data_IF_854304340036
#
_entry.id   IF_854304340036
#
_cell.length_a   1.000
_cell.length_b   1.000
_cell.length_c   1.000
_cell.angle_alpha   90.00
_cell.angle_beta   90.00
_cell.angle_gamma   90.00
#
_symmetry.space_group_name_H-M   'P 1'
#
loop_
_entity.id
_entity.type
_entity.pdbx_description
1 polymer ?
#
# COMPACT_ATOMS: atom_id res chain seq x y z
N UNK A 1 -47.13 -48.06 2.24
CA UNK A 1 -46.84 -45.99 2.45
C UNK A 1 -45.21 -46.06 2.64
N UNK A 2 -44.91 -45.28 1.31
CA UNK A 2 -43.17 -45.66 1.07
C UNK A 2 -42.53 -44.83 2.18
N UNK A 3 -41.64 -45.33 2.80
CA UNK A 3 -40.11 -44.94 3.47
C UNK A 3 -39.25 -44.11 2.37
N UNK A 4 -39.48 -42.65 2.43
CA UNK A 4 -38.27 -42.55 1.55
C UNK A 4 -37.48 -41.06 3.17
N UNK A 5 -36.12 -42.18 2.53
CA UNK A 5 -34.97 -41.59 3.45
C UNK A 5 -34.36 -40.23 2.71
N UNK A 6 -34.05 -39.69 3.19
CA UNK A 6 -33.34 -38.23 2.65
C UNK A 6 -31.88 -38.44 2.22
N UNK A 7 -31.54 -38.79 0.65
CA UNK A 7 -29.92 -39.13 0.40
C UNK A 7 -28.98 -37.86 0.20
N UNK A 8 -28.31 -37.63 1.21
CA UNK A 8 -27.09 -36.37 0.76
C UNK A 8 -26.40 -36.02 -0.55
N UNK A 9 -27.03 -35.00 -0.78
CA UNK A 9 -26.27 -34.61 -2.14
C UNK A 9 -25.12 -34.26 -2.36
N UNK A 10 -24.18 -35.45 -3.04
CA UNK A 10 -22.87 -35.03 -3.80
C UNK A 10 -22.50 -33.90 -4.56
N UNK A 11 -22.75 -32.48 -3.67
CA UNK A 11 -22.22 -31.34 -4.83
C UNK A 11 -20.81 -31.21 -4.70
N UNK A 12 -20.22 -31.30 -5.86
CA UNK A 12 -19.08 -31.14 -5.75
C UNK A 12 -18.61 -29.86 -5.96
N UNK A 13 -17.94 -29.50 -4.45
CA UNK A 13 -17.45 -28.22 -4.06
C UNK A 13 -15.90 -27.98 -4.88
N UNK A 14 -15.84 -27.41 -5.64
CA UNK A 14 -15.28 -26.56 -6.63
C UNK A 14 -14.54 -25.82 -5.85
N UNK A 15 -13.53 -26.11 -4.86
CA UNK A 15 -12.60 -25.02 -4.22
C UNK A 15 -12.05 -24.04 -5.51
N UNK A 16 -12.15 -23.20 -5.83
CA UNK A 16 -11.17 -22.21 -6.55
C UNK A 16 -9.78 -22.20 -5.23
N UNK A 17 -8.65 -22.30 -6.10
CA UNK A 17 -8.17 -21.94 -5.47
C UNK A 17 -7.86 -20.31 -5.82
N UNK A 18 -7.59 -19.27 -4.64
CA UNK A 18 -7.61 -18.54 -4.77
C UNK A 18 -6.44 -17.95 -5.46
N UNK A 19 -6.26 -17.33 -6.98
CA UNK A 19 -5.03 -16.64 -7.45
C UNK A 19 -4.61 -15.96 -7.07
N UNK A 20 -3.62 -16.35 -6.59
CA UNK A 20 -2.61 -15.71 -5.46
C UNK A 20 -2.51 -14.65 -6.74
N UNK A 21 -2.67 -13.35 -6.58
CA UNK A 21 -1.97 -12.30 -7.30
C UNK A 21 -0.85 -12.26 -6.76
N UNK A 22 0.72 -12.07 -7.57
CA UNK A 22 1.78 -11.43 -6.96
C UNK A 22 1.94 -10.00 -6.64
N UNK A 23 2.13 -10.02 -5.53
CA UNK A 23 2.55 -8.48 -4.96
C UNK A 23 3.17 -7.64 -5.84
N UNK A 24 3.25 -6.05 -5.71
CA UNK A 24 4.19 -5.23 -6.23
C UNK A 24 5.29 -5.38 -6.80
N UNK A 25 6.15 -5.67 -7.51
CA UNK A 25 7.55 -5.46 -7.51
C UNK A 25 8.25 -4.10 -6.99
N UNK A 26 8.25 -4.31 -6.29
CA UNK A 26 9.38 -3.18 -5.57
C UNK A 26 10.72 -3.70 -5.28
N UNK A 27 11.31 -4.69 -6.19
CA UNK A 27 12.49 -5.45 -5.78
C UNK A 27 13.51 -4.21 -5.92
N UNK A 28 14.30 -3.84 -4.90
CA UNK A 28 15.74 -3.42 -5.28
C UNK A 28 16.51 -4.37 -4.56
N UNK A 29 17.51 -4.89 -5.13
CA UNK A 29 18.26 -5.72 -5.13
C UNK A 29 18.89 -5.93 -3.86
N UNK A 30 19.27 -6.97 -3.02
CA UNK A 30 20.00 -6.95 -2.18
C UNK A 30 19.75 -8.41 -1.63
N UNK A 31 20.31 -9.28 -1.64
CA UNK A 31 20.53 -10.99 -1.27
C UNK A 31 21.06 -10.95 -0.19
N UNK A 32 20.13 -11.47 0.77
CA UNK A 32 19.70 -12.76 1.78
C UNK A 32 18.34 -12.72 2.47
N UNK A 33 17.96 -14.16 2.81
CA UNK A 33 16.07 -14.48 2.66
C UNK A 33 16.10 -14.47 4.37
N UNK A 34 15.72 -14.01 5.19
CA UNK A 34 14.99 -14.26 6.72
C UNK A 34 13.98 -14.41 6.28
N UNK A 35 13.22 -15.66 6.24
CA UNK A 35 11.69 -15.74 6.19
C UNK A 35 10.59 -15.30 6.71
N UNK A 36 9.23 -15.14 6.42
CA UNK A 36 8.38 -13.90 6.49
C UNK A 36 7.79 -14.01 7.81
N UNK A 37 8.93 -12.81 8.55
CA UNK A 37 8.07 -12.51 10.17
C UNK A 37 7.13 -11.40 8.99
N UNK A 38 6.37 -11.40 9.15
CA UNK A 38 4.88 -10.42 8.23
C UNK A 38 4.78 -9.10 9.62
N UNK A 39 6.27 -8.66 9.94
CA UNK A 39 6.06 -7.83 10.67
C UNK A 39 5.28 -6.36 9.42
N UNK A 40 4.31 -6.24 9.98
CA UNK A 40 3.50 -4.66 9.27
C UNK A 40 4.00 -3.45 9.23
N UNK A 41 5.06 -3.72 8.76
CA UNK A 41 6.05 -2.46 8.61
C UNK A 41 5.53 -1.54 7.38
N UNK A 42 5.37 -0.28 8.16
CA UNK A 42 4.49 0.67 6.96
C UNK A 42 5.97 0.75 5.90
N UNK A 43 5.43 0.77 4.35
CA UNK A 43 5.79 0.72 2.90
C UNK A 43 6.52 1.84 3.28
N UNK A 44 7.37 2.58 3.24
CA UNK A 44 7.80 3.90 2.90
C UNK A 44 8.21 4.15 1.37
N UNK A 45 7.38 5.56 0.85
CA UNK A 45 8.13 5.67 -0.32
C UNK A 45 8.58 6.96 -0.31
N UNK A 46 10.04 6.85 -1.02
CA UNK A 46 10.54 8.01 -1.55
C UNK A 46 9.85 9.12 -2.26
N UNK A 47 9.84 10.30 -2.10
CA UNK A 47 9.46 11.67 -2.72
C UNK A 47 10.91 12.70 -3.17
N UNK A 48 11.05 12.41 -4.39
CA UNK A 48 12.42 13.74 -4.44
C UNK A 48 11.79 15.02 -5.02
N UNK A 49 10.31 15.14 -4.49
CA UNK A 49 9.95 16.48 -4.90
C UNK A 49 8.93 17.26 -3.51
N UNK A 50 9.09 18.29 -3.58
CA UNK A 50 8.41 19.13 -2.24
C UNK A 50 7.65 20.31 -2.97
N UNK A 51 6.48 20.60 -3.03
CA UNK A 51 5.15 21.91 -3.42
C UNK A 51 5.78 22.56 -2.90
N UNK A 52 6.27 24.05 -2.77
CA UNK A 52 6.49 25.13 -2.20
C UNK A 52 5.68 26.01 -2.22
N UNK A 53 4.71 26.22 -1.01
CA UNK A 53 3.35 27.13 -1.95
C UNK A 53 3.08 27.76 -0.12
N UNK A 54 1.78 28.96 0.05
CA UNK A 54 1.74 29.56 1.36
C UNK A 54 0.47 29.54 1.12
N UNK A 55 0.01 28.57 -0.15
CA UNK A 55 -1.96 28.71 -0.21
C UNK A 55 -2.32 27.23 0.43
N UNK A 56 -3.50 27.61 1.18
CA UNK A 56 -4.00 26.35 1.88
C UNK A 56 -4.80 25.65 1.28
N UNK A 57 -5.89 25.76 -0.19
CA UNK A 57 -6.31 25.03 -0.57
C UNK A 57 -4.85 24.28 -1.36
N UNK A 58 -4.41 24.53 -2.12
CA UNK A 58 -2.92 23.78 -3.10
C UNK A 58 -2.46 22.83 -1.91
N UNK A 59 -1.91 23.42 -0.68
CA UNK A 59 -1.61 22.25 0.30
C UNK A 59 -2.56 20.80 0.77
N UNK A 60 -3.79 21.53 1.10
CA UNK A 60 -4.65 20.19 1.38
C UNK A 60 -4.75 19.28 0.29
N UNK A 61 -4.58 19.66 -1.02
CA UNK A 61 -4.36 19.43 -2.54
C UNK A 61 -3.40 18.13 -2.50
N UNK A 62 -1.81 18.67 -2.02
CA UNK A 62 -1.00 17.87 -2.34
C UNK A 62 -0.70 16.83 -1.19
N UNK A 63 -1.18 17.24 0.33
CA UNK A 63 -1.35 16.26 0.85
C UNK A 63 -2.51 14.99 0.75
N UNK A 64 -3.88 15.29 -0.06
CA UNK A 64 -4.01 14.23 -0.11
C UNK A 64 -3.42 13.28 -1.15
N UNK A 65 -2.71 13.61 -1.86
CA UNK A 65 -1.84 12.93 -2.95
C UNK A 65 -0.48 12.56 -2.57
N UNK A 66 -0.30 12.94 -1.22
CA UNK A 66 1.16 12.50 -0.54
C UNK A 66 2.05 13.43 -0.96
N UNK A 67 1.70 14.27 -1.26
CA UNK A 67 3.08 15.18 -2.33
C UNK A 67 3.64 15.72 -0.49
N UNK A 68 4.85 15.86 -0.90
CA UNK A 68 5.34 17.14 0.66
C UNK A 68 5.26 18.22 0.29
N UNK A 69 4.70 19.00 1.22
CA UNK A 69 4.97 20.44 1.24
C UNK A 69 5.49 21.14 2.22
N UNK A 70 5.70 22.57 1.76
CA UNK A 70 6.69 23.32 2.73
C UNK A 70 6.10 25.13 2.41
N UNK A 71 6.02 25.70 3.35
CA UNK A 71 6.53 27.35 2.87
C UNK A 71 7.91 27.63 2.31
N UNK A 72 7.72 28.61 1.49
CA UNK A 72 9.26 29.49 1.29
C UNK A 72 10.19 29.33 2.21
N UNK A 73 9.88 30.27 3.23
CA UNK A 73 10.99 30.61 4.07
C UNK A 73 10.80 29.25 5.09
N UNK A 74 10.56 28.23 5.37
CA UNK A 74 10.42 27.08 6.17
C UNK A 74 11.50 26.41 5.29
N UNK A 75 11.19 26.52 3.94
CA UNK A 75 12.32 25.20 2.96
C UNK A 75 13.46 25.98 3.03
N UNK A 76 13.60 27.39 3.05
CA UNK A 76 14.86 27.89 2.98
C UNK A 76 15.90 27.90 4.44
N UNK A 77 15.10 28.03 5.49
CA UNK A 77 15.42 27.42 6.86
C UNK A 77 16.04 26.13 6.79
N UNK A 78 15.31 25.14 6.36
CA UNK A 78 15.68 23.44 6.28
C UNK A 78 16.56 23.76 5.27
N UNK A 79 16.69 24.20 3.87
CA UNK A 79 18.13 23.64 3.10
C UNK A 79 19.01 24.50 3.58
N UNK A 80 19.07 25.23 4.63
CA UNK A 80 20.49 26.46 5.42
C UNK A 80 21.44 27.33 4.36
N UNK A 81 20.08 27.17 3.57
CA UNK A 81 20.47 28.34 2.15
C UNK A 81 20.12 29.72 2.60
N UNK A 82 21.08 30.75 3.61
CA UNK A 82 21.12 32.02 3.92
C UNK A 82 22.52 32.79 4.02
#
# INVERSE_FOLDING_TARGET
>A
MNSRSPQPSQHPTVRQPCRTLPVPHCLLDREETPSPRLRKEPIRLLREVVLLTDDRNLRVKALTRNVPVRDIPAFLAWAQVG
#
